data_IF_250313723671
#
_entry.id   IF_250313723671
#
_cell.length_a   1.000
_cell.length_b   1.000
_cell.length_c   1.000
_cell.angle_alpha   90.00
_cell.angle_beta   90.00
_cell.angle_gamma   90.00
#
_symmetry.space_group_name_H-M   'P 1'
#
loop_
_entity.id
_entity.type
_entity.pdbx_description
1 polymer ?
#
# COMPACT_ATOMS: atom_id res chain seq x y z
N UNK A 1 0.07 -14.28 -29.47
CA UNK A 1 0.56 -13.39 -28.35
C UNK A 1 -0.49 -13.94 -27.58
N UNK A 2 -0.12 -13.96 -26.19
CA UNK A 2 -0.77 -13.88 -25.47
C UNK A 2 -0.76 -12.13 -25.10
N UNK A 3 -1.81 -11.88 -24.55
CA UNK A 3 -2.55 -10.17 -24.22
C UNK A 3 -1.38 -10.63 -22.90
N UNK A 4 -0.98 -9.46 -22.31
CA UNK A 4 -0.30 -9.23 -21.07
C UNK A 4 -1.57 -8.50 -20.67
N UNK A 5 -2.45 -8.82 -20.02
CA UNK A 5 -3.37 -7.76 -19.47
C UNK A 5 -3.17 -6.61 -18.76
N UNK A 6 -1.63 -7.37 -17.44
CA UNK A 6 -1.74 -6.90 -16.68
C UNK A 6 -0.80 -5.33 -17.07
N UNK A 7 -0.48 -5.33 -18.56
CA UNK A 7 0.58 -4.41 -19.12
C UNK A 7 -0.79 -3.41 -19.77
N UNK A 8 -1.81 -3.38 -19.09
CA UNK A 8 -2.97 -2.53 -20.10
C UNK A 8 -3.21 -1.67 -18.54
N UNK A 9 -3.30 0.01 -19.26
CA UNK A 9 -3.51 1.18 -18.39
C UNK A 9 -3.96 1.02 -16.98
N UNK A 10 -5.36 0.71 -17.65
CA UNK A 10 -5.96 0.21 -16.50
C UNK A 10 -6.02 -0.58 -15.10
N UNK A 11 -4.86 -1.88 -15.62
CA UNK A 11 -4.51 -2.48 -15.06
C UNK A 11 -3.41 -1.99 -13.92
N UNK A 12 -2.84 -1.08 -14.65
CA UNK A 12 -1.67 -0.11 -13.74
C UNK A 12 -2.51 0.54 -13.08
N UNK A 13 -3.54 1.45 -13.24
CA UNK A 13 -4.61 2.46 -12.43
C UNK A 13 -5.04 1.44 -10.91
N UNK A 14 -5.48 -0.08 -11.34
CA UNK A 14 -5.92 -0.66 -10.22
C UNK A 14 -5.23 -0.90 -9.24
N UNK A 15 -3.66 -1.41 -10.05
CA UNK A 15 -2.78 -1.82 -8.96
C UNK A 15 -2.02 -0.85 -8.13
N UNK A 16 -2.25 0.75 -8.95
CA UNK A 16 -2.02 1.77 -7.92
C UNK A 16 -2.50 2.14 -6.86
N UNK A 17 -3.60 2.46 -7.06
CA UNK A 17 -4.99 2.58 -6.10
C UNK A 17 -4.67 1.63 -5.07
N UNK A 18 -4.78 0.32 -5.29
CA UNK A 18 -4.63 -0.83 -4.49
C UNK A 18 -3.92 -1.06 -3.21
N UNK A 19 -2.35 -0.25 -3.82
CA UNK A 19 -1.52 0.23 -2.89
C UNK A 19 -1.27 1.40 -2.01
N UNK A 20 -2.36 2.32 -2.69
CA UNK A 20 -2.18 3.64 -1.80
C UNK A 20 -1.35 4.78 -2.15
N UNK A 21 -0.90 4.19 -3.26
CA UNK A 21 0.24 5.21 -4.44
C UNK A 21 -0.70 6.61 -5.45
N UNK A 22 -0.58 7.39 -5.33
CA UNK A 22 -0.86 8.18 -6.14
C UNK A 22 -0.26 8.40 -7.36
N UNK A 23 -0.50 8.68 -8.50
CA UNK A 23 0.59 9.24 -9.80
C UNK A 23 1.98 9.42 -9.70
N UNK A 24 1.99 10.61 -8.95
CA UNK A 24 3.22 10.97 -8.60
C UNK A 24 4.22 10.12 -8.08
N UNK A 25 3.39 9.01 -7.08
CA UNK A 25 4.23 8.60 -6.06
C UNK A 25 4.62 7.50 -6.76
N UNK A 26 3.95 6.97 -7.64
CA UNK A 26 4.26 6.21 -9.21
C UNK A 26 5.24 6.31 -9.50
N UNK A 27 5.14 7.76 -10.30
CA UNK A 27 6.43 8.34 -11.36
C UNK A 27 7.52 8.51 -10.46
N UNK A 28 7.72 8.87 -9.55
CA UNK A 28 8.93 8.81 -8.31
C UNK A 28 9.28 7.46 -8.19
N UNK A 29 8.79 6.30 -8.43
CA UNK A 29 8.86 5.34 -7.86
C UNK A 29 9.66 4.72 -9.29
N UNK A 30 9.23 4.89 -10.33
CA UNK A 30 9.52 4.77 -11.72
C UNK A 30 10.71 5.40 -12.36
N UNK A 31 10.96 6.63 -12.01
CA UNK A 31 11.68 7.94 -12.50
C UNK A 31 11.29 8.35 -13.10
N UNK A 32 10.19 8.79 -13.43
CA UNK A 32 9.22 9.42 -14.72
C UNK A 32 8.26 10.43 -14.21
N UNK A 33 7.15 10.67 -15.12
CA UNK A 33 6.29 11.97 -14.58
C UNK A 33 5.07 11.49 -14.14
N UNK A 34 4.45 12.16 -14.05
CA UNK A 34 2.74 12.25 -13.43
C UNK A 34 2.18 11.84 -14.67
N UNK A 35 2.38 13.43 -15.84
CA UNK A 35 1.98 13.51 -16.90
C UNK A 35 1.91 11.63 -17.73
N UNK A 36 3.05 10.86 -17.21
CA UNK A 36 3.45 10.12 -18.43
C UNK A 36 2.52 8.77 -17.97
N UNK A 37 2.01 8.54 -16.16
CA UNK A 37 1.77 7.70 -15.45
C UNK A 37 0.19 7.68 -16.08
N UNK A 38 -0.51 9.35 -15.74
CA UNK A 38 -1.28 9.74 -16.56
C UNK A 38 -2.03 9.01 -17.79
N UNK A 39 -0.95 9.37 -19.04
CA UNK A 39 -0.91 8.67 -19.79
C UNK A 39 -1.21 7.03 -20.02
N UNK A 40 -0.46 6.52 -19.74
CA UNK A 40 -0.71 5.13 -19.41
C UNK A 40 -1.68 4.48 -18.79
N UNK A 41 -1.99 5.32 -17.90
CA UNK A 41 -3.41 4.55 -17.51
C UNK A 41 -4.86 4.79 -18.36
N UNK A 42 -4.34 6.25 -19.03
CA UNK A 42 -6.00 6.33 -19.89
C UNK A 42 -5.69 5.73 -21.33
N UNK A 43 -4.50 4.93 -21.49
CA UNK A 43 -4.37 4.25 -22.75
C UNK A 43 -3.41 5.54 -24.06
N UNK A 44 -3.36 6.33 -23.44
CA UNK A 44 -3.13 7.63 -24.47
C UNK A 44 -1.61 7.30 -25.12
N UNK A 45 -0.91 6.48 -24.26
CA UNK A 45 0.88 5.51 -24.91
C UNK A 45 0.58 4.54 -23.42
N UNK A 46 1.63 3.40 -24.63
CA UNK A 46 2.00 2.34 -23.73
C UNK A 46 3.71 2.57 -23.22
N UNK A 47 3.55 1.76 -21.75
CA UNK A 47 4.91 2.16 -21.61
C UNK A 47 5.97 1.02 -22.24
N UNK A 48 7.10 1.54 -22.26
CA UNK A 48 8.28 1.29 -23.05
C UNK A 48 8.48 -0.39 -22.42
N UNK A 49 8.61 -0.08 -21.09
CA UNK A 49 8.83 -1.09 -20.38
C UNK A 49 8.06 -1.83 -19.20
N UNK A 50 6.48 -2.41 -19.73
CA UNK A 50 5.72 -2.90 -19.12
C UNK A 50 6.64 -4.24 -17.97
N UNK A 51 7.20 -5.03 -18.35
CA UNK A 51 7.90 -5.68 -17.48
C UNK A 51 8.09 -5.56 -16.35
N UNK A 52 8.66 -4.10 -16.03
CA UNK A 52 9.78 -3.62 -15.22
C UNK A 52 8.57 -3.02 -14.03
N UNK A 53 7.99 -2.59 -14.80
CA UNK A 53 6.42 -1.75 -13.77
C UNK A 53 5.66 -3.06 -13.29
N UNK A 54 5.45 -4.51 -14.09
CA UNK A 54 5.03 -5.52 -13.56
C UNK A 54 5.52 -6.06 -12.24
N UNK A 55 7.19 -5.71 -12.50
CA UNK A 55 8.00 -6.45 -11.26
C UNK A 55 7.62 -5.85 -10.09
N UNK A 56 7.90 -4.15 -10.21
CA UNK A 56 7.72 -3.55 -9.59
C UNK A 56 6.50 -3.62 -8.53
N UNK A 57 5.21 -3.98 -9.02
CA UNK A 57 4.21 -3.94 -8.60
C UNK A 57 3.97 -5.38 -7.91
N UNK A 58 4.84 -6.26 -8.32
CA UNK A 58 4.91 -7.68 -7.72
C UNK A 58 5.34 -7.67 -6.38
N UNK A 59 6.74 -6.74 -6.51
CA UNK A 59 7.64 -6.51 -5.40
C UNK A 59 6.83 -5.77 -4.41
N UNK A 60 6.14 -4.32 -4.89
CA UNK A 60 4.92 -3.96 -3.76
C UNK A 60 3.88 -4.33 -2.84
N UNK A 61 3.18 -4.98 -3.50
CA UNK A 61 2.32 -5.84 -3.44
C UNK A 61 2.44 -7.13 -2.22
N UNK A 62 3.67 -7.81 -2.61
CA UNK A 62 4.31 -8.49 -1.50
C UNK A 62 4.27 -8.11 -0.24
N UNK A 63 5.34 -6.95 -0.20
CA UNK A 63 5.29 -6.17 1.27
C UNK A 63 3.85 -5.86 2.14
N UNK A 64 2.95 -5.11 1.15
CA UNK A 64 2.09 -4.47 1.53
C UNK A 64 0.86 -5.48 1.95
N UNK A 65 0.86 -6.96 1.59
CA UNK A 65 0.20 -8.29 1.98
C UNK A 65 1.09 -8.65 2.99
N UNK A 66 2.41 -8.50 3.46
CA UNK A 66 3.12 -8.56 4.67
C UNK A 66 2.69 -8.30 5.79
N UNK A 67 2.77 -6.73 5.10
CA UNK A 67 1.97 -5.89 6.29
C UNK A 67 0.70 -6.11 7.28
N UNK A 68 -0.11 -6.19 6.25
CA UNK A 68 -1.60 -6.38 6.15
C UNK A 68 -1.36 -7.34 7.22
N UNK A 69 -0.82 -8.56 6.61
CA UNK A 69 -0.67 -9.98 7.64
C UNK A 69 -0.41 -9.70 9.21
N UNK A 70 0.71 -8.76 9.05
CA UNK A 70 1.74 -8.48 10.64
C UNK A 70 0.59 -7.48 11.57
N UNK A 71 -0.14 -6.86 10.55
CA UNK A 71 -1.06 -6.05 11.96
C UNK A 71 -2.00 -6.54 12.58
N UNK A 72 -2.40 -7.73 11.37
CA UNK A 72 -3.50 -8.61 11.52
C UNK A 72 -3.02 -9.48 13.17
N UNK A 73 -2.27 -9.95 12.86
CA UNK A 73 -1.57 -11.11 13.97
C UNK A 73 -1.35 -10.25 14.86
N UNK A 74 -0.79 -9.41 15.28
CA UNK A 74 -0.64 -8.50 16.40
C UNK A 74 -1.92 -8.01 17.18
N UNK A 75 -2.88 -7.83 16.17
CA UNK A 75 -4.35 -7.70 16.96
C UNK A 75 -4.37 -8.92 17.27
N UNK A 76 -4.84 -9.61 17.29
CA UNK A 76 -4.49 -11.41 17.50
C UNK A 76 -3.70 -12.09 19.13
N UNK A 77 -2.85 -10.92 19.25
CA UNK A 77 -2.07 -11.60 20.62
C UNK A 77 -3.27 -11.43 21.35
N UNK A 78 -3.30 -12.40 22.27
CA UNK A 78 -4.09 -12.67 23.83
C UNK A 78 -2.96 -12.22 24.51
N UNK A 79 -2.13 -11.83 24.99
CA UNK A 79 -1.32 -11.42 26.21
C UNK A 79 -1.20 -9.85 25.42
N UNK A 80 -1.17 -9.44 24.64
CA UNK A 80 -1.18 -8.06 24.18
C UNK A 80 -2.68 -7.43 24.18
N UNK A 81 -3.36 -8.37 24.36
CA UNK A 81 -5.21 -8.21 24.15
C UNK A 81 -5.55 -7.81 25.59
N UNK A 82 -4.67 -8.68 26.56
CA UNK A 82 -5.34 -8.73 28.19
C UNK A 82 -4.25 -7.30 28.63
N UNK A 83 -3.66 -7.09 28.12
CA UNK A 83 -2.80 -6.06 28.79
C UNK A 83 -3.54 -4.42 28.25
N UNK A 84 -3.58 -4.98 26.83
CA UNK A 84 -4.52 -3.52 26.11
C UNK A 84 -5.43 -3.90 25.07
N UNK A 85 -7.00 -3.92 26.08
CA UNK A 85 -7.60 -5.04 25.03
C UNK A 85 -8.29 -3.99 24.10
N UNK A 86 -7.77 -2.85 23.60
CA UNK A 86 -8.16 -2.44 22.74
C UNK A 86 -7.06 -2.33 21.28
N UNK A 87 -7.55 -2.86 20.00
CA UNK A 87 -6.04 -2.95 19.40
C UNK A 87 -6.23 -1.02 18.74
N UNK A 88 -4.89 -0.57 18.85
CA UNK A 88 -4.24 0.54 18.33
C UNK A 88 -3.36 0.14 17.21
N UNK A 89 -3.50 0.89 16.09
CA UNK A 89 -2.85 0.78 14.88
C UNK A 89 -2.06 2.49 15.19
N UNK A 90 -0.87 2.66 15.23
CA UNK A 90 -0.32 3.90 14.91
C UNK A 90 -0.60 5.00 13.56
N UNK A 91 -0.80 6.06 13.60
CA UNK A 91 -0.80 6.53 12.42
C UNK A 91 -0.03 7.99 12.68
N UNK A 92 0.13 8.47 11.07
CA UNK A 92 1.69 9.58 10.82
C UNK A 92 0.40 10.58 10.47
N UNK A 93 0.59 11.75 10.58
CA UNK A 93 0.13 12.76 9.83
C UNK A 93 0.52 13.63 8.91
N UNK A 94 1.62 13.23 8.78
CA UNK A 94 2.69 13.62 7.14
C UNK A 94 3.43 12.60 6.62
N UNK A 95 4.04 13.07 5.76
CA UNK A 95 5.18 11.62 4.62
C UNK A 95 6.48 12.22 5.76
N UNK A 96 6.86 13.35 6.10
CA UNK A 96 8.24 13.14 6.87
C UNK A 96 7.82 12.82 8.28
N UNK A 97 6.84 12.73 9.10
CA UNK A 97 6.93 11.75 10.19
C UNK A 97 6.90 10.12 10.02
N UNK A 98 5.93 9.78 8.79
CA UNK A 98 6.00 8.45 8.83
C UNK A 98 7.19 8.00 8.27
N UNK A 99 8.17 8.58 7.51
CA UNK A 99 9.10 8.21 6.87
C UNK A 99 10.20 8.29 8.32
N UNK A 100 10.29 9.11 9.29
CA UNK A 100 11.22 9.19 10.59
C UNK A 100 10.76 8.34 11.38
N UNK A 101 9.46 7.94 11.86
CA UNK A 101 8.93 7.15 13.04
C UNK A 101 8.78 5.88 12.63
N UNK A 102 7.98 5.69 11.51
CA UNK A 102 7.69 4.28 11.07
C UNK A 102 8.70 3.23 10.61
N UNK A 103 8.96 1.88 11.05
CA UNK A 103 9.95 1.61 10.79
C UNK A 103 9.71 0.93 9.07
N UNK A 104 8.30 0.35 9.27
CA UNK A 104 8.06 0.09 7.86
C UNK A 104 7.93 1.07 6.64
N UNK A 105 8.24 2.01 6.66
CA UNK A 105 8.80 3.55 5.70
C UNK A 105 10.08 3.40 4.95
N UNK A 106 10.67 2.06 5.31
CA UNK A 106 12.24 1.68 4.67
C UNK A 106 11.50 0.74 3.55
N UNK A 107 10.33 0.20 3.77
CA UNK A 107 9.78 -1.03 2.52
C UNK A 107 8.87 -0.51 1.83
N UNK A 108 7.83 0.22 2.29
CA UNK A 108 6.36 0.87 1.72
C UNK A 108 6.75 2.39 2.06
N UNK A 109 7.54 3.13 1.33
CA UNK A 109 8.08 4.85 1.42
C UNK A 109 7.01 5.49 1.58
N UNK A 110 5.72 5.33 0.89
CA UNK A 110 4.67 6.48 1.08
C UNK A 110 3.41 6.54 2.17
N UNK A 111 3.28 7.09 2.87
CA UNK A 111 2.57 7.37 4.26
C UNK A 111 1.37 6.28 3.34
N UNK A 112 0.55 6.77 2.15
CA UNK A 112 -0.76 5.96 1.37
C UNK A 112 -0.40 4.49 1.26
N UNK A 113 0.69 4.00 1.25
CA UNK A 113 1.08 2.72 1.09
C UNK A 113 0.37 2.18 2.75
N UNK A 114 1.24 2.68 3.37
CA UNK A 114 0.39 2.42 4.93
C UNK A 114 -0.59 2.43 5.84
N UNK A 115 -1.55 3.94 4.97
CA UNK A 115 -2.33 3.78 5.62
C UNK A 115 -3.55 2.94 4.76
N UNK A 116 -3.41 2.69 3.35
CA UNK A 116 -4.38 1.54 3.03
C UNK A 116 -3.67 -0.24 3.91
N UNK A 117 -2.66 -0.42 3.63
CA UNK A 117 -2.45 -1.44 4.73
C UNK A 117 -3.35 -1.53 5.73
N UNK A 118 -3.42 -0.56 6.80
CA UNK A 118 -3.93 -0.48 8.25
C UNK A 118 -5.26 -0.36 7.29
N UNK A 119 -5.98 0.50 6.58
CA UNK A 119 -7.45 0.23 6.40
C UNK A 119 -7.80 -1.57 6.21
N UNK A 120 -7.39 -2.07 5.28
CA UNK A 120 -7.34 -3.37 5.00
C UNK A 120 -7.25 -4.49 6.77
N UNK A 121 -6.26 -4.20 7.25
CA UNK A 121 -6.15 -4.58 8.43
C UNK A 121 -7.12 -4.67 9.14
N UNK A 122 -7.78 -3.13 9.65
CA UNK A 122 -9.13 -2.99 10.73
C UNK A 122 -10.07 -3.43 9.75
N UNK A 123 -10.61 -3.24 8.66
CA UNK A 123 -11.53 -3.59 7.73
C UNK A 123 -11.78 -5.59 8.43
N UNK A 124 -10.65 -6.46 8.05
CA UNK A 124 -10.58 -7.72 8.24
C UNK A 124 -10.40 -7.83 9.94
N UNK A 125 -10.34 -7.31 11.15
CA UNK A 125 -10.56 -7.46 12.28
C UNK A 125 -11.97 -6.41 12.74
N UNK A 126 -12.73 -5.43 12.37
CA UNK A 126 -13.93 -6.11 12.13
C UNK A 126 -14.88 -6.80 11.61
N UNK A 127 -14.28 -7.54 10.61
CA UNK A 127 -14.98 -8.45 10.17
C UNK A 127 -15.39 -9.58 11.02
N UNK A 128 -14.31 -9.69 11.82
CA UNK A 128 -13.76 -10.80 13.08
C UNK A 128 -14.10 -10.70 14.45
N UNK A 129 -15.07 -9.49 14.78
CA UNK A 129 -15.46 -8.53 15.83
C UNK A 129 -14.58 -7.75 16.50
N UNK A 130 -13.72 -7.97 15.91
CA UNK A 130 -12.32 -6.70 16.86
C UNK A 130 -13.05 -5.46 16.49
N UNK A 131 -12.56 -4.31 17.18
CA UNK A 131 -12.95 -2.72 17.38
C UNK A 131 -11.30 -2.49 17.09
N UNK A 132 -10.77 -2.30 16.04
CA UNK A 132 -9.08 -1.65 15.93
C UNK A 132 -9.82 0.10 15.89
N UNK A 133 -8.78 0.70 16.54
CA UNK A 133 -8.26 1.92 16.76
C UNK A 133 -7.44 2.30 15.82
N UNK A 134 -7.44 3.60 15.17
CA UNK A 134 -6.26 4.83 14.64
C UNK A 134 -5.95 5.54 15.08
N UNK A 135 -4.50 5.63 15.76
CA UNK A 135 -4.23 6.80 16.36
C UNK A 135 -3.00 7.62 16.00
N UNK A 136 -3.20 8.90 16.04
CA UNK A 136 -2.11 9.20 15.44
C UNK A 136 -1.12 9.42 16.53
N UNK A 137 0.26 9.41 16.83
CA UNK A 137 0.94 9.15 17.23
C UNK A 137 2.53 10.43 17.19
#
# INVERSE_FOLDING_TARGET
MPDAPDFEGINIMIRRKGLGLSQTELADMLDTTQITISRWETGARTPHDPLTIHILFDECEALFLTLVEELVSVAKDEEKLANAPEVAYPMYRTQVEYQKRCPHARTLPYLGMYQMAVAQAAMIMRDEGQAPHVKYI
#
